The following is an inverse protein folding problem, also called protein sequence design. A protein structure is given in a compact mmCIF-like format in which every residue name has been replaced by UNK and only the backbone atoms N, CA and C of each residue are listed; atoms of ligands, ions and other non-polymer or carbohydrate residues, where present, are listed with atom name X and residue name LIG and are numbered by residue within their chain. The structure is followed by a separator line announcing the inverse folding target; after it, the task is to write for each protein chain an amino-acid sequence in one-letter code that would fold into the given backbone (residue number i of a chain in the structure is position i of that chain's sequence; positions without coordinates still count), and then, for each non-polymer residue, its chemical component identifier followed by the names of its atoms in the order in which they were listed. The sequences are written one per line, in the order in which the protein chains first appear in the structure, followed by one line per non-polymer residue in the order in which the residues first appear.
data_IF_219316549051
#
_entry.id   IF_219316549051
#
_cell.length_a   1.000
_cell.length_b   1.000
_cell.length_c   1.000
_cell.angle_alpha   90.00
_cell.angle_beta   90.00
_cell.angle_gamma   90.00
#
_symmetry.space_group_name_H-M   'P 1'
#
loop_
_entity.id
_entity.type
_entity.pdbx_description
1 polymer ?
#
# COMPACT_ATOMS: atom_id res chain seq x y z
N UNK A 1 -84.79 21.28 -30.19
CA UNK A 1 -83.14 21.83 -30.75
C UNK A 1 -82.79 22.28 -29.88
N UNK A 2 -81.49 21.85 -29.12
CA UNK A 2 -80.44 21.20 -29.31
C UNK A 2 -79.67 20.90 -28.52
N UNK A 3 -78.96 19.51 -27.96
CA UNK A 3 -77.71 19.15 -27.53
C UNK A 3 -77.59 19.60 -25.98
N UNK A 4 -77.38 18.00 -25.28
CA UNK A 4 -76.97 17.92 -23.69
C UNK A 4 -77.00 16.79 -22.58
N UNK A 5 -76.54 16.11 -23.59
CA UNK A 5 -76.64 14.89 -22.14
C UNK A 5 -76.04 13.59 -23.15
N UNK A 6 -74.82 14.08 -23.22
CA UNK A 6 -73.71 12.99 -23.60
C UNK A 6 -72.65 12.70 -23.11
N UNK A 7 -71.78 13.77 -21.88
CA UNK A 7 -70.65 13.90 -21.44
C UNK A 7 -70.76 13.20 -19.89
N UNK A 8 -70.84 12.92 -19.22
CA UNK A 8 -70.68 11.91 -17.86
C UNK A 8 -70.55 10.39 -18.13
N UNK A 9 -70.81 9.76 -19.51
CA UNK A 9 -71.13 8.21 -19.71
C UNK A 9 -69.13 7.99 -19.82
N UNK A 10 -68.39 8.88 -20.31
CA UNK A 10 -67.12 8.57 -20.37
C UNK A 10 -65.70 8.78 -20.19
N UNK A 11 -66.12 8.46 -18.63
CA UNK A 11 -65.33 8.40 -17.23
C UNK A 11 -64.50 7.02 -16.75
N UNK A 12 -65.31 6.52 -16.92
CA UNK A 12 -64.73 4.64 -16.50
C UNK A 12 -64.12 3.68 -16.91
N UNK A 13 -63.66 4.34 -18.15
CA UNK A 13 -62.78 3.34 -18.63
C UNK A 13 -61.62 3.58 -19.24
N UNK A 14 -61.10 4.37 -18.11
CA UNK A 14 -59.64 4.69 -18.17
C UNK A 14 -58.65 3.55 -17.49
N UNK A 15 -57.81 2.71 -17.77
CA UNK A 15 -57.19 1.45 -17.58
C UNK A 15 -55.91 2.60 -16.91
N UNK A 16 -55.69 1.93 -15.43
CA UNK A 16 -54.28 2.93 -14.93
C UNK A 16 -52.99 2.79 -15.31
N UNK A 17 -52.63 3.72 -15.62
CA UNK A 17 -51.46 3.81 -16.34
C UNK A 17 -50.96 3.32 -15.05
N UNK A 18 -49.76 2.40 -15.23
CA UNK A 18 -48.36 1.82 -14.55
C UNK A 18 -47.90 2.81 -15.26
N UNK A 19 -47.43 3.78 -13.68
CA UNK A 19 -46.04 4.58 -14.09
C UNK A 19 -45.06 3.47 -13.87
N UNK A 20 -44.88 2.95 -15.11
CA UNK A 20 -43.37 2.38 -15.44
C UNK A 20 -41.81 3.50 -15.21
N UNK A 21 -41.48 3.00 -13.99
CA UNK A 21 -40.23 3.61 -13.28
C UNK A 21 -38.83 3.20 -14.37
N UNK A 22 -38.61 4.48 -14.47
CA UNK A 22 -37.72 4.53 -15.74
C UNK A 22 -36.80 3.10 -15.26
N UNK A 23 -35.80 2.72 -16.12
CA UNK A 23 -34.83 1.56 -15.75
C UNK A 23 -33.81 2.42 -15.52
N UNK A 24 -33.42 2.04 -14.19
CA UNK A 24 -31.95 2.52 -13.31
C UNK A 24 -30.46 1.67 -13.92
N UNK A 25 -30.15 2.75 -14.96
CA UNK A 25 -28.88 2.12 -15.89
C UNK A 25 -28.16 1.81 -14.86
N UNK A 26 -27.42 0.76 -15.00
CA UNK A 26 -26.11 0.87 -14.22
C UNK A 26 -25.41 1.96 -14.36
N UNK A 27 -24.67 2.83 -13.33
CA UNK A 27 -23.90 3.73 -12.98
C UNK A 27 -22.65 2.97 -13.70
N UNK A 28 -22.26 2.67 -14.71
CA UNK A 28 -20.60 2.60 -15.13
C UNK A 28 -19.78 3.59 -14.67
N UNK A 29 -19.70 3.17 -13.24
CA UNK A 29 -18.20 3.77 -13.01
C UNK A 29 -17.02 3.97 -13.69
N UNK A 30 -17.59 5.07 -15.00
CA UNK A 30 -16.42 5.15 -15.51
C UNK A 30 -15.24 5.94 -14.78
N UNK A 31 -14.17 5.55 -14.12
CA UNK A 31 -12.81 6.06 -13.26
C UNK A 31 -12.60 6.80 -14.13
N UNK A 32 -13.13 8.30 -13.68
CA UNK A 32 -12.63 9.61 -14.90
C UNK A 32 -11.94 10.33 -13.76
N UNK A 33 -10.82 10.15 -13.33
CA UNK A 33 -10.01 10.77 -12.15
C UNK A 33 -9.85 12.19 -12.42
N UNK A 34 -10.89 12.94 -11.75
CA UNK A 34 -10.63 14.35 -12.30
C UNK A 34 -9.65 15.16 -11.69
N UNK A 35 -8.91 15.40 -12.56
CA UNK A 35 -7.42 15.95 -11.91
C UNK A 35 -7.29 17.35 -11.50
N UNK A 36 -7.19 16.69 -10.14
CA UNK A 36 -6.36 17.89 -9.00
C UNK A 36 -4.81 16.97 -9.63
N UNK A 37 -3.83 17.36 -9.67
CA UNK A 37 -2.63 16.82 -10.54
C UNK A 37 -1.78 16.35 -9.68
N UNK A 38 -1.78 17.51 -7.88
CA UNK A 38 -1.68 16.57 -6.59
C UNK A 38 -1.56 15.24 -5.89
N UNK A 39 -2.72 15.23 -6.20
CA UNK A 39 -3.83 14.19 -5.53
C UNK A 39 -3.51 13.02 -6.62
N UNK A 40 -3.17 13.12 -7.75
CA UNK A 40 -2.82 11.83 -8.58
C UNK A 40 -1.36 11.46 -8.15
N UNK A 41 -0.79 12.26 -7.58
CA UNK A 41 0.94 11.94 -7.90
C UNK A 41 1.10 11.32 -6.66
N UNK A 42 0.30 11.54 -5.35
CA UNK A 42 0.24 11.37 -4.06
C UNK A 42 0.07 9.49 -4.38
N UNK A 43 -1.20 9.28 -4.94
CA UNK A 43 -1.71 8.14 -5.25
C UNK A 43 -0.98 7.23 -6.04
N UNK A 44 -0.27 7.65 -6.84
CA UNK A 44 0.72 6.67 -7.68
C UNK A 44 1.90 6.93 -6.84
N UNK A 45 2.46 7.28 -6.00
CA UNK A 45 3.90 6.62 -4.90
C UNK A 45 2.88 5.93 -3.83
N UNK A 46 2.10 6.07 -3.45
CA UNK A 46 1.98 4.84 -2.33
C UNK A 46 1.48 3.87 -3.27
N UNK A 47 0.92 3.56 -4.50
CA UNK A 47 0.76 2.71 -5.16
C UNK A 47 1.91 1.80 -5.35
N UNK A 48 3.45 2.72 -5.84
CA UNK A 48 4.20 1.63 -6.39
C UNK A 48 5.21 1.65 -5.04
N UNK A 49 4.97 2.66 -3.71
CA UNK A 49 5.61 2.07 -2.37
C UNK A 49 4.70 0.70 -2.27
N UNK A 50 3.55 0.76 -2.03
CA UNK A 50 3.09 -0.45 -1.63
C UNK A 50 3.26 -1.60 -2.93
N UNK A 51 3.62 -1.71 -3.95
CA UNK A 51 3.69 -2.42 -4.98
C UNK A 51 5.32 -2.93 -4.67
N UNK A 52 5.68 -1.76 -4.10
CA UNK A 52 7.43 -2.21 -4.05
C UNK A 52 7.70 -3.54 -2.16
N UNK A 53 7.20 -2.89 -1.58
CA UNK A 53 7.10 -3.61 -0.08
C UNK A 53 6.39 -5.15 -0.60
N UNK A 54 4.94 -5.58 -1.54
CA UNK A 54 4.67 -6.43 -2.04
C UNK A 54 5.68 -7.50 -2.51
N UNK A 55 6.58 -6.80 -3.41
CA UNK A 55 7.52 -7.32 -4.52
C UNK A 55 8.80 -7.38 -3.65
N UNK A 56 9.06 -6.62 -2.43
CA UNK A 56 10.23 -6.86 -1.86
C UNK A 56 10.26 -8.55 -1.05
N UNK A 57 9.34 -8.78 -0.57
CA UNK A 57 8.83 -9.82 -0.27
C UNK A 57 9.01 -11.25 -1.01
N UNK A 58 8.37 -11.22 -2.11
CA UNK A 58 8.21 -12.13 -2.84
C UNK A 58 9.78 -12.12 -3.87
N UNK A 59 10.29 -11.02 -4.44
CA UNK A 59 11.93 -10.97 -5.07
C UNK A 59 12.73 -11.74 -4.39
N UNK A 60 12.87 -11.66 -3.14
CA UNK A 60 13.44 -12.32 -1.78
C UNK A 60 13.45 -13.65 -1.75
N UNK A 61 12.34 -14.11 -1.94
CA UNK A 61 11.73 -15.87 -1.29
C UNK A 61 12.79 -16.56 -2.74
N UNK A 62 12.22 -16.00 -3.98
CA UNK A 62 12.69 -16.68 -5.63
C UNK A 62 14.11 -16.33 -5.34
N UNK A 63 15.01 -15.38 -4.59
CA UNK A 63 16.19 -15.03 -4.69
C UNK A 63 17.19 -16.21 -3.61
N UNK A 64 16.53 -16.84 -2.64
CA UNK A 64 16.66 -17.69 -1.23
C UNK A 64 17.70 -18.53 -1.70
N UNK A 65 17.49 -18.94 -2.94
CA UNK A 65 18.49 -20.39 -3.02
C UNK A 65 20.27 -19.68 -3.61
N UNK A 66 19.96 -18.93 -4.26
CA UNK A 66 21.29 -17.84 -5.02
C UNK A 66 22.21 -17.09 -3.71
N UNK A 67 21.27 -16.67 -3.23
CA UNK A 67 21.74 -15.91 -1.45
C UNK A 67 22.44 -17.26 -0.62
N UNK A 68 22.14 -18.25 -0.55
CA UNK A 68 22.37 -19.41 0.35
C UNK A 68 23.85 -19.78 -0.62
N UNK A 69 23.58 -20.05 -1.60
CA UNK A 69 25.29 -20.08 -2.58
C UNK A 69 26.09 -19.39 -2.44
N UNK A 70 25.98 -18.44 -2.62
CA UNK A 70 26.40 -16.93 -2.07
C UNK A 70 26.98 -16.74 -0.59
N UNK A 71 26.39 -16.91 0.22
CA UNK A 71 26.80 -16.88 1.64
C UNK A 71 27.30 -18.73 2.40
N UNK A 72 27.38 -19.33 1.44
CA UNK A 72 27.73 -21.05 1.90
C UNK A 72 26.89 -21.33 2.38
N UNK A 73 25.65 -21.43 2.68
CA UNK A 73 24.50 -21.59 3.66
C UNK A 73 23.89 -22.56 2.78
N UNK A 74 23.56 -23.61 3.45
CA UNK A 74 21.96 -24.22 3.20
C UNK A 74 21.09 -23.47 3.08
N UNK A 75 20.11 -23.40 1.72
CA UNK A 75 19.00 -23.08 1.43
C UNK A 75 17.93 -22.76 2.90
N UNK A 76 17.71 -24.11 3.43
CA UNK A 76 17.01 -24.14 4.25
C UNK A 76 17.21 -23.71 5.47
N UNK A 77 18.74 -23.18 6.14
CA UNK A 77 19.61 -22.09 6.62
C UNK A 77 18.36 -20.81 6.39
N UNK A 78 18.39 -20.32 5.23
CA UNK A 78 17.86 -18.97 5.11
C UNK A 78 17.05 -18.42 4.85
N UNK A 79 15.46 -19.30 5.67
CA UNK A 79 14.38 -19.15 5.89
C UNK A 79 13.93 -17.66 6.81
N UNK A 80 15.07 -17.82 8.43
CA UNK A 80 14.63 -16.58 9.17
C UNK A 80 15.35 -15.35 8.73
N UNK A 81 15.56 -15.10 6.97
CA UNK A 81 16.05 -13.89 6.39
C UNK A 81 14.22 -13.29 5.68
N UNK A 82 13.43 -14.10 5.92
CA UNK A 82 12.19 -13.84 5.12
C UNK A 82 11.18 -13.35 6.79
N UNK A 83 11.15 -14.62 7.39
CA UNK A 83 10.63 -15.13 8.75
C UNK A 83 10.80 -13.29 9.57
N UNK A 84 12.24 -12.99 10.00
CA UNK A 84 12.57 -12.12 10.77
C UNK A 84 11.85 -10.73 10.16
N UNK A 85 12.02 -10.55 9.25
CA UNK A 85 11.02 -9.11 8.51
C UNK A 85 10.12 -9.23 8.50
N UNK A 86 8.77 -10.13 8.41
CA UNK A 86 7.53 -10.74 8.54
C UNK A 86 6.92 -10.52 9.74
N UNK A 87 7.83 -11.29 10.84
CA UNK A 87 7.67 -11.08 12.08
C UNK A 87 8.12 -9.71 12.83
N UNK A 88 8.76 -8.53 12.55
CA UNK A 88 9.16 -7.55 12.74
C UNK A 88 8.46 -6.80 12.05
N UNK A 89 7.78 -6.75 10.91
CA UNK A 89 6.70 -5.91 10.25
C UNK A 89 5.50 -6.36 11.49
N UNK A 90 5.12 -7.80 11.59
CA UNK A 90 3.51 -7.43 12.30
C UNK A 90 3.91 -7.21 13.72
N UNK A 91 4.51 -7.06 14.40
CA UNK A 91 4.47 -6.76 15.70
C UNK A 91 4.83 -5.10 15.91
N UNK A 92 5.29 -4.33 14.86
CA UNK A 92 5.38 -2.77 15.47
C UNK A 92 4.58 -2.29 14.31
N UNK A 93 3.73 -2.77 13.16
CA UNK A 93 2.31 -2.30 12.79
C UNK A 93 1.28 -1.76 13.69
N UNK A 94 1.14 -2.15 14.58
CA UNK A 94 0.49 -1.73 15.81
C UNK A 94 0.58 -0.28 16.05
N UNK A 95 1.79 -0.12 16.35
CA UNK A 95 2.60 0.94 17.04
C UNK A 95 2.82 2.08 16.25
N UNK A 96 2.58 1.81 14.71
CA UNK A 96 3.07 2.90 13.65
C UNK A 96 1.87 3.90 13.55
N UNK A 97 0.58 3.61 13.81
CA UNK A 97 -0.50 4.56 13.92
C UNK A 97 -0.38 5.72 15.20
N UNK A 98 -0.26 5.33 16.36
CA UNK A 98 0.17 5.87 17.79
C UNK A 98 1.62 6.89 17.07
N UNK A 99 2.77 6.07 16.79
CA UNK A 99 3.76 6.69 16.48
C UNK A 99 3.77 7.86 15.45
N UNK A 100 2.84 7.78 14.47
CA UNK A 100 2.32 8.87 13.42
C UNK A 100 1.43 9.98 13.88
N UNK A 101 0.58 9.83 15.46
CA UNK A 101 -0.37 10.87 16.26
C UNK A 101 0.85 11.65 16.74
N UNK A 102 1.41 10.35 17.75
CA UNK A 102 2.47 11.43 18.41
C UNK A 102 3.38 12.17 18.09
N UNK A 103 4.37 11.66 17.01
CA UNK A 103 5.79 12.04 16.37
C UNK A 103 5.67 13.02 15.02
N UNK A 104 4.08 12.99 14.36
CA UNK A 104 3.84 13.51 13.21
C UNK A 104 4.15 12.12 11.90
N UNK A 105 2.79 12.55 11.03
CA UNK A 105 3.26 11.28 9.86
C UNK A 105 3.92 11.32 8.83
N UNK A 106 4.52 12.65 8.61
CA UNK A 106 5.29 12.92 7.81
C UNK A 106 6.90 12.59 8.48
N UNK A 107 7.46 13.35 9.56
CA UNK A 107 8.08 12.72 9.72
C UNK A 107 8.28 10.72 10.25
N UNK A 108 7.85 10.33 10.84
CA UNK A 108 7.71 8.93 11.31
C UNK A 108 7.35 8.41 9.81
N UNK A 109 6.94 8.78 8.42
CA UNK A 109 7.30 8.16 7.34
C UNK A 109 8.46 8.39 6.23
N UNK A 110 9.15 9.62 7.13
CA UNK A 110 9.80 9.58 6.49
C UNK A 110 11.54 8.93 7.00
N UNK A 111 11.62 8.77 8.32
CA UNK A 111 11.89 7.93 9.21
C UNK A 111 11.90 6.49 8.92
N UNK A 112 11.11 5.75 8.25
CA UNK A 112 10.16 4.69 8.16
C UNK A 112 11.21 4.48 6.58
N UNK A 113 10.99 5.07 5.30
CA UNK A 113 11.63 4.97 4.74
C UNK A 113 13.07 4.87 4.63
N UNK A 114 13.67 5.92 5.22
CA UNK A 114 15.42 6.41 5.18
C UNK A 114 15.60 4.32 6.13
N UNK A 115 15.21 4.35 7.43
CA UNK A 115 15.83 2.95 8.19
C UNK A 115 15.32 1.81 7.02
N UNK A 116 14.12 1.47 5.97
CA UNK A 116 14.03 0.61 4.94
C UNK A 116 14.92 0.57 3.90
N UNK A 117 15.68 1.84 3.42
CA UNK A 117 16.47 2.08 2.18
C UNK A 117 17.80 1.88 2.61
N UNK A 118 18.17 2.11 4.22
CA UNK A 118 19.56 2.18 4.75
C UNK A 118 19.86 0.80 4.87
N UNK A 119 18.58 -0.24 5.25
CA UNK A 119 18.55 -1.54 5.70
C UNK A 119 18.81 -2.21 4.38
N UNK A 120 17.92 -2.27 3.57
CA UNK A 120 18.43 -2.62 2.25
C UNK A 120 19.72 -2.65 1.43
N UNK A 121 19.94 -1.53 1.89
CA UNK A 121 22.02 -1.18 1.26
C UNK A 121 22.41 -1.98 2.13
N UNK A 122 22.27 -2.16 3.49
CA UNK A 122 22.86 -3.49 4.69
C UNK A 122 22.51 -4.81 4.24
N UNK A 123 21.47 -4.82 3.26
CA UNK A 123 21.45 -6.32 2.86
C UNK A 123 22.32 -6.99 1.81
N UNK A 124 22.12 -5.78 1.21
CA UNK A 124 23.33 -5.83 -0.18
C UNK A 124 24.88 -5.80 0.23
N UNK A 125 25.36 -5.55 1.00
CA UNK A 125 26.28 -5.12 1.87
C UNK A 125 26.39 -6.52 2.54
N UNK A 126 25.83 -7.62 2.91
CA UNK A 126 25.68 -8.66 3.80
C UNK A 126 26.66 -9.90 3.55
N UNK A 127 27.59 -9.90 4.28
CA UNK A 127 28.81 -10.91 3.82
C UNK A 127 28.15 -12.49 4.35
N UNK A 128 27.85 -12.72 5.65
CA UNK A 128 27.10 -13.34 6.26
C UNK A 128 25.44 -13.56 6.89
N UNK A 129 24.94 -14.78 7.03
CA UNK A 129 23.95 -15.03 6.84
C UNK A 129 23.13 -14.29 8.57
N UNK A 130 24.53 -14.20 9.34
CA UNK A 130 23.54 -13.24 10.24
C UNK A 130 23.56 -11.96 9.88
N UNK A 131 24.54 -11.31 9.43
CA UNK A 131 24.34 -9.86 9.19
C UNK A 131 23.25 -9.55 8.24
N UNK A 132 23.21 -10.62 7.20
CA UNK A 132 21.96 -10.26 5.98
C UNK A 132 19.95 -10.51 7.35
N UNK A 133 20.18 -11.48 8.10
CA UNK A 133 19.76 -10.98 9.13
C UNK A 133 18.98 -10.40 10.02
N UNK A 134 20.12 -9.72 10.54
CA UNK A 134 20.10 -8.59 11.18
C UNK A 134 19.45 -6.82 10.65
N UNK A 135 20.37 -7.28 9.44
CA UNK A 135 19.33 -6.07 7.94
C UNK A 135 17.88 -6.61 7.99
N UNK A 136 17.70 -7.49 7.64
CA UNK A 136 16.09 -7.78 7.48
C UNK A 136 15.37 -7.77 8.51
N UNK A 137 15.63 -7.57 9.88
CA UNK A 137 14.85 -7.41 10.91
C UNK A 137 14.93 -5.38 10.92
N UNK A 138 15.82 -4.92 10.55
CA UNK A 138 16.26 -3.41 10.69
C UNK A 138 15.49 -2.86 9.16
N UNK A 139 15.14 -3.63 8.36
CA UNK A 139 14.26 -3.39 7.29
C UNK A 139 12.70 -3.19 7.41
N UNK A 140 12.31 -4.28 8.38
CA UNK A 140 10.78 -4.77 8.50
C UNK A 140 10.74 -3.64 9.42
N UNK A 141 11.72 -3.00 10.67
CA UNK A 141 11.21 -2.27 11.36
C UNK A 141 10.87 -0.93 10.51
N UNK A 142 11.27 -0.48 9.39
CA UNK A 142 10.81 0.36 8.53
C UNK A 142 9.93 0.32 7.47
N UNK A 143 10.23 -0.89 6.97
CA UNK A 143 8.39 -1.79 6.71
C UNK A 143 7.19 -2.30 7.25
N UNK A 144 7.11 -1.62 8.78
CA UNK A 144 6.20 -1.83 9.50
C UNK A 144 5.07 -0.64 9.48
N UNK A 145 5.75 0.69 9.36
CA UNK A 145 5.31 1.89 8.50
C UNK A 145 4.96 2.68 7.62
N UNK A 146 5.27 1.84 6.52
CA UNK A 146 4.92 2.12 5.57
C UNK A 146 3.54 2.29 4.53
N UNK A 147 3.20 0.72 5.17
CA UNK A 147 1.40 1.15 4.46
C UNK A 147 0.77 1.63 5.37
N UNK A 148 0.54 1.68 6.36
CA UNK A 148 -0.25 2.04 7.67
C UNK A 148 -0.25 3.35 7.23
N UNK A 149 1.27 4.22 7.36
CA UNK A 149 1.32 5.58 7.66
C UNK A 149 0.72 6.53 5.91
N UNK A 150 1.32 5.41 4.77
CA UNK A 150 1.34 5.24 3.58
C UNK A 150 -0.60 5.66 3.26
N UNK A 151 -1.45 4.48 4.00
CA UNK A 151 -3.01 4.66 3.76
C UNK A 151 -3.24 6.08 4.17
N UNK A 152 -2.93 6.22 5.70
CA UNK A 152 -2.54 7.39 6.69
C UNK A 152 -3.26 8.66 5.75
N UNK A 153 -1.82 8.69 4.66
CA UNK A 153 -1.39 10.15 3.44
C UNK A 153 -2.70 10.33 2.82
N UNK A 154 -3.15 9.14 2.42
CA UNK A 154 -4.09 9.07 1.15
C UNK A 154 -5.21 9.11 1.83
N UNK A 155 -5.84 8.82 3.00
CA UNK A 155 -6.83 9.30 3.81
C UNK A 155 -6.86 10.57 4.28
N UNK A 156 -5.70 11.25 4.64
CA UNK A 156 -5.81 12.83 5.25
C UNK A 156 -5.74 13.64 3.64
N UNK A 157 -5.83 13.12 2.07
CA UNK A 157 -5.64 14.04 0.73
C UNK A 157 -6.75 13.43 -0.10
N UNK A 158 -7.33 12.66 0.06
CA UNK A 158 -7.97 12.02 -1.12
C UNK A 158 -9.41 12.18 -0.17
N UNK A 159 -10.72 12.80 -0.64
CA UNK A 159 -11.94 13.03 -0.84
C UNK A 159 -12.62 11.45 -0.11
N UNK A 160 -13.44 11.33 1.27
CA UNK A 160 -13.63 10.08 1.80
C UNK A 160 -14.59 9.18 0.35
N UNK A 161 -15.13 9.71 -0.29
CA UNK A 161 -16.22 9.23 -1.29
C UNK A 161 -14.88 8.74 -2.21
N UNK A 162 -13.90 8.69 -2.36
CA UNK A 162 -13.00 8.41 -3.41
C UNK A 162 -11.86 7.57 -2.85
N UNK A 163 -11.56 7.59 -0.95
CA UNK A 163 -10.55 7.02 -0.50
C UNK A 163 -10.89 5.21 -0.92
N UNK A 164 -12.09 5.06 -0.81
CA UNK A 164 -12.39 3.50 -0.72
C UNK A 164 -11.67 3.01 -2.66
N UNK A 165 -11.73 3.99 -3.68
CA UNK A 165 -11.31 3.37 -4.78
C UNK A 165 -9.93 3.45 -5.00
N UNK A 166 -9.51 4.55 -4.22
CA UNK A 166 -7.56 4.90 -4.24
C UNK A 166 -7.14 3.60 -3.34
N UNK A 167 -7.93 3.35 -2.31
CA UNK A 167 -6.62 1.80 -1.70
C UNK A 167 -6.86 1.01 -2.73
N UNK A 168 -8.44 0.52 -3.69
CA UNK A 168 -8.13 -0.42 -4.34
C UNK A 168 -7.22 -0.51 -5.74
N UNK A 169 -6.84 1.09 -6.15
CA UNK A 169 -5.99 1.28 -6.89
C UNK A 169 -4.70 0.75 -6.31
N UNK A 170 -4.02 0.82 -5.19
CA UNK A 170 -3.29 0.82 -4.37
C UNK A 170 -3.18 -0.21 -4.00
N UNK A 171 -4.18 -1.37 -4.22
CA UNK A 171 -3.98 -2.66 -3.71
C UNK A 171 -3.71 -3.86 -5.11
N UNK A 172 -4.46 -2.93 -5.95
CA UNK A 172 -4.35 -3.83 -7.21
C UNK A 172 -2.72 -3.49 -8.00
N UNK A 173 -1.75 -2.47 -7.39
CA UNK A 173 -0.54 -2.24 -7.60
C UNK A 173 0.17 -3.53 -6.70
N UNK A 174 -0.55 -3.46 -5.77
CA UNK A 174 0.68 -4.10 -4.27
C UNK A 174 0.68 -5.42 -5.07
N UNK A 175 -0.78 -6.12 -5.71
CA UNK A 175 -1.00 -8.10 -6.15
C UNK A 175 0.13 -7.74 -7.30
N UNK A 176 0.34 -6.67 -8.01
CA UNK A 176 1.81 -6.78 -9.41
C UNK A 176 3.03 -7.26 -8.44
N UNK A 177 3.25 -7.18 -6.89
CA UNK A 177 4.56 -8.02 -6.74
C UNK A 177 4.50 -9.08 -6.70
N UNK A 178 3.33 -9.69 -6.14
CA UNK A 178 3.84 -11.77 -6.01
C UNK A 178 3.77 -12.00 -7.47
N UNK A 179 3.41 -11.42 -8.30
CA UNK A 179 2.93 -11.87 -10.05
C UNK A 179 4.27 -11.31 -10.69
N UNK A 180 4.93 -10.23 -10.47
CA UNK A 180 6.31 -9.91 -11.40
C UNK A 180 7.51 -10.72 -10.52
N UNK A 181 7.46 -10.74 -8.97
CA UNK A 181 8.41 -11.13 -8.22
C UNK A 181 9.26 -12.20 -8.62
N UNK A 182 8.43 -13.21 -8.63
CA UNK A 182 9.10 -14.49 -8.59
C UNK A 182 9.82 -14.78 -10.27
N UNK A 183 9.84 -13.78 -11.42
CA UNK A 183 10.28 -13.38 -12.61
C UNK A 183 11.42 -12.63 -12.80
N UNK A 184 10.94 -11.71 -12.00
CA UNK A 184 12.24 -10.70 -11.61
C UNK A 184 13.19 -10.91 -10.78
N UNK A 185 13.21 -11.97 -9.75
CA UNK A 185 14.13 -12.22 -8.86
C UNK A 185 15.11 -13.22 -9.11
N UNK A 186 14.49 -14.05 -9.95
CA UNK A 186 15.37 -14.77 -11.09
C UNK A 186 15.84 -14.49 -11.72
N UNK A 187 15.50 -13.53 -12.35
CA UNK A 187 16.27 -12.62 -13.86
C UNK A 187 17.36 -12.03 -13.18
N UNK A 188 17.19 -11.58 -12.17
CA UNK A 188 18.30 -10.67 -11.28
C UNK A 188 19.44 -11.35 -10.95
N UNK A 189 19.15 -12.58 -9.97
CA UNK A 189 19.85 -13.58 -9.45
C UNK A 189 20.69 -14.43 -10.31
N UNK A 190 19.95 -14.91 -11.91
CA UNK A 190 21.31 -15.01 -12.51
C UNK A 190 21.70 -14.24 -13.80
N UNK A 191 21.35 -13.13 -14.19
CA UNK A 191 21.90 -12.42 -14.85
C UNK A 191 22.91 -11.48 -14.49
N UNK A 192 22.30 -11.11 -13.42
CA UNK A 192 23.54 -10.02 -12.82
C UNK A 192 24.02 -10.59 -11.07
N UNK A 193 23.53 -10.34 -10.05
CA UNK A 193 23.64 -10.45 -9.17
C UNK A 193 22.70 -10.75 -7.59
N UNK A 194 22.30 -11.35 -6.65
CA UNK A 194 21.66 -11.50 -5.41
C UNK A 194 21.52 -10.29 -4.77
N UNK A 195 22.25 -9.04 -4.94
CA UNK A 195 22.24 -8.06 -4.27
C UNK A 195 21.55 -6.76 -4.97
N UNK A 196 21.03 -6.83 -6.62
CA UNK A 196 20.48 -6.04 -7.12
C UNK A 196 18.87 -6.29 -6.34
N UNK A 197 18.29 -7.70 -5.99
CA UNK A 197 17.25 -8.02 -5.38
C UNK A 197 17.02 -6.57 -4.29
N UNK A 198 17.82 -6.23 -3.29
CA UNK A 198 17.65 -5.42 -2.51
C UNK A 198 18.16 -4.15 -3.19
N UNK A 199 19.08 -3.95 -3.76
CA UNK A 199 19.23 -2.34 -4.36
C UNK A 199 17.94 -1.72 -5.25
N UNK A 200 16.86 -2.88 -5.54
CA UNK A 200 15.93 -2.03 -6.07
C UNK A 200 15.28 -1.24 -5.35
N UNK A 201 15.13 -1.70 -4.16
CA UNK A 201 14.43 -0.53 -3.28
C UNK A 201 14.94 1.10 -3.16
N UNK A 202 16.20 0.89 -3.52
CA UNK A 202 16.85 2.17 -3.02
C UNK A 202 16.30 3.34 -4.14
N UNK A 203 16.14 3.08 -5.02
CA UNK A 203 15.31 4.08 -5.80
C UNK A 203 13.96 4.47 -5.97
N UNK A 204 13.21 3.18 -5.48
CA UNK A 204 12.22 4.01 -5.05
C UNK A 204 11.73 4.73 -3.65
N UNK A 205 12.79 3.82 -2.60
CA UNK A 205 12.29 4.35 -0.78
C UNK A 205 13.12 6.09 -1.55
N UNK A 206 14.32 6.72 -2.27
CA UNK A 206 14.59 8.26 -2.73
C UNK A 206 13.72 8.93 -3.14
N UNK A 207 12.76 8.15 -4.47
CA UNK A 207 11.35 8.46 -4.61
C UNK A 207 10.25 8.81 -3.43
N UNK A 208 9.87 7.94 -2.84
CA UNK A 208 9.32 8.07 -2.19
C UNK A 208 9.18 9.08 -0.88
N UNK A 209 10.96 9.33 -0.05
CA UNK A 209 10.98 10.32 0.63
C UNK A 209 10.98 11.85 -0.23
N UNK A 210 11.05 12.00 -1.11
CA UNK A 210 11.13 13.34 -2.22
C UNK A 210 9.48 13.94 -1.60
N UNK A 211 8.98 12.41 -2.05
CA UNK A 211 7.22 12.72 -2.30
C UNK A 211 6.64 13.01 -0.84
N UNK A 212 7.25 12.31 0.28
CA UNK A 212 6.87 12.74 1.82
C UNK A 212 7.10 14.13 1.71
N UNK A 213 8.19 14.71 1.67
CA UNK A 213 8.73 15.82 1.72
C UNK A 213 8.06 16.85 1.47
N UNK A 214 7.44 16.86 -0.24
CA UNK A 214 6.84 17.55 -1.24
C UNK A 214 4.84 17.60 -0.75
N UNK A 215 4.16 16.25 -0.41
CA UNK A 215 2.95 16.40 -0.53
C UNK A 215 2.48 15.29 1.00
N UNK A 216 2.93 15.91 2.02
CA UNK A 216 2.60 15.65 3.44
C UNK A 216 3.37 17.11 3.83
N UNK A 217 2.18 17.82 4.30
CA UNK A 217 2.09 19.24 5.13
C UNK A 217 3.29 18.77 6.63
N UNK A 218 3.72 19.80 7.11
CA UNK A 218 4.38 19.54 8.72
C UNK A 218 3.16 19.74 9.67
N UNK A 219 2.83 18.54 9.65
CA UNK A 219 1.78 18.85 10.98
C UNK A 219 2.78 18.36 12.64
N UNK A 220 2.42 19.65 12.64
CA UNK A 220 2.55 19.43 14.01
C UNK A 220 1.89 18.81 15.17
N UNK A 221 2.67 18.11 15.92
CA UNK A 221 1.84 16.80 16.91
C UNK A 221 0.58 17.46 17.28
N UNK A 222 -0.45 17.16 17.65
CA UNK A 222 -1.30 17.51 18.34
C UNK A 222 -1.39 16.44 19.69
N UNK A 223 -1.64 17.52 21.04
CA UNK A 223 -2.02 16.25 21.98
C UNK A 223 -1.79 14.86 21.62
N UNK A 224 -0.86 14.24 22.30
CA UNK A 224 -1.18 12.52 21.62
C UNK A 224 -2.18 11.55 22.26
N UNK A 225 -2.99 10.73 21.73
CA UNK A 225 -3.61 9.71 22.53
C UNK A 225 -2.59 8.76 23.61
N UNK A 226 -3.20 8.59 24.26
CA UNK A 226 -2.19 7.39 25.19
C UNK A 226 -1.78 6.11 24.54
N UNK A 227 -0.76 5.40 24.39
CA UNK A 227 -0.64 4.38 23.46
C UNK A 227 -1.37 3.35 24.27
N UNK A 228 -1.85 2.39 23.59
CA UNK A 228 -2.96 1.32 23.81
C UNK A 228 -1.66 -0.32 23.89
N UNK A 229 -1.13 0.01 24.89
CA UNK A 229 0.10 -1.43 25.76
C UNK A 229 -0.74 -2.70 25.86
N UNK A 230 -2.42 -2.53 26.01
CA UNK A 230 -3.04 -3.97 26.04
C UNK A 230 -3.15 -4.53 24.69
N UNK A 231 -3.58 -3.68 23.88
CA UNK A 231 -3.94 -3.87 22.52
C UNK A 231 -2.86 -4.09 21.92
N UNK A 232 -1.35 -3.83 22.28
CA UNK A 232 -0.40 -4.41 21.45
C UNK A 232 0.45 -5.69 22.11
N UNK A 233 0.16 -5.89 23.24
CA UNK A 233 0.37 -7.43 23.90
C UNK A 233 -0.60 -8.57 23.74
N UNK A 234 -1.88 -8.22 22.96
CA UNK A 234 -2.57 -9.27 22.61
C UNK A 234 -2.82 -9.66 21.61
N UNK A 235 -1.87 -9.40 20.39
CA UNK A 235 -2.32 -8.71 19.17
C UNK A 235 -0.68 -10.38 19.04
#
# INVERSE_FOLDING_TARGET
MTGGIGTIERLKDRPAAASASPPVRPSHHEFVMSRESSHSALLWIVAAAFFMQSLDTTIVNTALPSIAQALHASPLAMQPVVVVYTLTMAMLTPASGWLADRFGTRRVFSLAILVFVLASVGCAASHTLGQLVAARAIQGIGGSMLLPIGRLAVLRRVPGEQYVSALAFVSIAAQLGPIVGPTLGGWLTQAISWHWVFIVNVPVGAIGLVAVQRYLPHDQATQPPRFDFVGCALL
#
